data_IF_381025172786
#
_entry.id   IF_381025172786
#
_cell.length_a   1.000
_cell.length_b   1.000
_cell.length_c   1.000
_cell.angle_alpha   90.00
_cell.angle_beta   90.00
_cell.angle_gamma   90.00
#
_symmetry.space_group_name_H-M   'P 1'
#
loop_
_entity.id
_entity.type
_entity.pdbx_description
1 polymer ?
#
# COMPACT_ATOMS: atom_id res chain seq x y z
N UNK A 1 -9.72 30.83 0.94
CA UNK A 1 -9.51 29.48 1.15
C UNK A 1 -8.32 29.18 1.18
N UNK A 2 -7.65 28.86 2.31
CA UNK A 2 -6.33 27.46 2.00
C UNK A 2 -6.92 26.44 1.50
N UNK A 3 -6.50 25.64 0.23
CA UNK A 3 -7.04 24.43 0.11
C UNK A 3 -6.55 23.57 1.13
N UNK A 4 -7.23 22.58 1.78
CA UNK A 4 -7.05 21.14 2.30
C UNK A 4 -6.01 20.36 1.90
N UNK A 5 -5.01 20.07 2.84
CA UNK A 5 -3.61 19.76 2.41
C UNK A 5 -3.95 18.05 2.53
N UNK A 6 -3.62 17.56 1.20
CA UNK A 6 -3.95 16.14 0.88
C UNK A 6 -3.43 15.06 2.00
N UNK A 7 -3.81 14.21 2.81
CA UNK A 7 -3.18 13.60 4.16
C UNK A 7 -3.87 12.13 3.90
N UNK A 8 -4.60 11.71 2.94
CA UNK A 8 -4.95 10.02 3.02
C UNK A 8 -5.15 9.75 1.44
N UNK A 9 -4.71 8.72 1.53
CA UNK A 9 -4.79 7.80 0.26
C UNK A 9 -5.50 6.82 0.48
N UNK A 10 -5.86 6.53 -1.02
CA UNK A 10 -6.68 5.04 -1.17
C UNK A 10 -5.78 4.03 -2.19
N UNK A 11 -5.81 2.87 -1.72
CA UNK A 11 -5.03 1.74 -2.35
C UNK A 11 -6.33 1.13 -2.83
N UNK A 12 -6.41 0.38 -4.38
CA UNK A 12 -7.72 -0.21 -5.04
C UNK A 12 -6.82 -1.53 -5.20
N UNK A 13 -6.65 -2.37 -3.82
CA UNK A 13 -6.05 -3.83 -3.95
C UNK A 13 -7.20 -4.97 -3.82
N UNK A 14 -8.25 -4.80 -4.44
CA UNK A 14 -9.28 -5.70 -4.43
C UNK A 14 -9.11 -6.65 -5.63
N UNK A 15 -8.81 -5.86 -6.99
CA UNK A 15 -8.68 -6.97 -7.76
C UNK A 15 -8.00 -8.24 -7.93
N UNK A 16 -8.93 -9.16 -8.51
CA UNK A 16 -8.02 -10.77 -9.05
C UNK A 16 -6.57 -10.62 -9.62
N UNK A 17 -6.29 -9.98 -10.52
CA UNK A 17 -5.05 -9.85 -10.61
C UNK A 17 -4.77 -10.90 -12.13
N UNK A 18 -6.00 -10.86 -12.92
CA UNK A 18 -5.50 -12.13 -14.07
C UNK A 18 -4.94 -11.20 -14.90
N UNK A 19 -4.70 -10.27 -15.37
CA UNK A 19 -3.26 -10.22 -15.93
C UNK A 19 -1.97 -10.87 -15.93
N UNK A 20 -1.88 -11.21 -14.13
CA UNK A 20 -0.29 -11.49 -14.03
C UNK A 20 -0.49 -13.35 -13.91
N UNK A 21 -1.47 -13.51 -14.28
CA UNK A 21 -1.93 -15.26 -14.47
C UNK A 21 -0.59 -15.98 -15.06
N UNK A 22 0.36 -17.21 -14.45
CA UNK A 22 -0.34 -17.95 -13.26
C UNK A 22 0.01 -17.48 -12.04
N UNK A 23 0.88 -16.77 -11.73
CA UNK A 23 1.49 -16.45 -10.26
C UNK A 23 -0.10 -15.87 -9.39
N UNK A 24 -0.59 -15.10 -10.02
CA UNK A 24 -1.88 -14.12 -9.43
C UNK A 24 -2.86 -15.47 -8.75
N UNK A 25 -2.63 -16.55 -8.89
CA UNK A 25 -3.28 -17.65 -8.75
C UNK A 25 -3.28 -18.24 -7.40
N UNK A 26 -2.40 -17.85 -6.93
CA UNK A 26 -2.04 -18.26 -5.30
C UNK A 26 -1.25 -16.60 -4.56
N UNK A 27 -0.93 -16.15 -5.28
CA UNK A 27 -0.05 -14.67 -4.32
C UNK A 27 -1.22 -13.30 -5.04
N UNK A 28 -1.16 -12.30 -4.23
CA UNK A 28 -2.26 -11.13 -4.57
C UNK A 28 -1.24 -10.29 -5.42
N UNK A 29 -1.44 -9.70 -6.97
CA UNK A 29 -0.24 -9.05 -7.75
C UNK A 29 -0.01 -7.91 -6.99
N UNK A 30 -0.10 -7.47 -5.80
CA UNK A 30 0.27 -6.15 -4.90
C UNK A 30 1.44 -6.73 -4.28
N UNK A 31 1.66 -8.20 -4.02
CA UNK A 31 3.06 -9.09 -3.25
C UNK A 31 3.68 -9.10 -4.24
N UNK A 32 3.63 -9.71 -5.75
CA UNK A 32 4.60 -9.60 -6.65
C UNK A 32 5.80 -8.65 -6.61
N UNK A 33 7.41 -9.13 -6.88
CA UNK A 33 7.93 -8.43 -6.26
C UNK A 33 8.64 -7.73 -7.46
N UNK A 34 8.99 -6.35 -7.23
CA UNK A 34 9.79 -5.87 -9.00
C UNK A 34 11.00 -5.12 -7.98
N UNK A 35 12.19 -5.76 -9.00
CA UNK A 35 13.42 -5.84 -8.37
C UNK A 35 13.71 -6.38 -6.96
N UNK A 36 13.67 -5.31 -5.97
CA UNK A 36 13.95 -5.92 -4.73
C UNK A 36 13.08 -6.00 -3.58
N UNK A 37 11.46 -5.49 -3.98
CA UNK A 37 10.30 -5.05 -3.22
C UNK A 37 9.52 -5.60 -3.77
N UNK A 38 8.26 -5.72 -3.41
CA UNK A 38 6.84 -5.96 -3.57
C UNK A 38 6.18 -4.51 -4.43
N UNK A 39 5.60 -4.34 -5.33
CA UNK A 39 4.43 -3.16 -5.73
C UNK A 39 3.81 -2.63 -4.57
N UNK A 40 3.15 -2.96 -3.91
CA UNK A 40 2.20 -2.29 -2.58
C UNK A 40 3.53 -1.72 -2.35
N UNK A 41 4.77 -1.92 -1.94
CA UNK A 41 5.88 -0.77 -1.14
C UNK A 41 6.19 0.30 -1.95
N UNK A 42 6.29 0.29 -3.33
CA UNK A 42 6.42 1.82 -4.18
C UNK A 42 5.27 2.23 -4.37
N UNK A 43 4.28 1.94 -3.98
CA UNK A 43 2.39 2.84 -4.02
C UNK A 43 2.90 3.33 -2.63
N UNK A 44 3.46 3.17 -1.63
CA UNK A 44 3.23 3.29 0.18
C UNK A 44 4.59 3.94 -0.06
N UNK A 45 6.15 4.46 -0.66
CA UNK A 45 7.10 4.66 -0.36
C UNK A 45 6.67 6.01 -1.03
N UNK A 46 5.80 5.97 -2.16
CA UNK A 46 5.70 7.45 -3.36
C UNK A 46 4.62 8.08 -2.29
N UNK A 47 3.48 7.43 -1.53
CA UNK A 47 2.76 8.20 -0.65
C UNK A 47 3.54 9.08 0.71
N UNK A 48 4.16 8.22 0.80
CA UNK A 48 4.86 9.24 2.08
C UNK A 48 6.19 9.90 1.87
N UNK A 49 6.34 9.75 0.97
CA UNK A 49 7.60 11.07 0.32
C UNK A 49 6.58 12.01 -0.38
N UNK A 50 5.26 12.39 -0.51
CA UNK A 50 4.20 13.00 -0.49
C UNK A 50 3.82 13.56 0.07
N UNK A 51 3.59 13.09 1.41
CA UNK A 51 3.07 13.55 2.85
C UNK A 51 1.87 12.65 3.26
N UNK A 52 1.56 11.69 2.44
CA UNK A 52 0.44 11.04 3.03
C UNK A 52 0.26 10.47 4.75
N UNK A 53 -0.47 10.26 5.35
CA UNK A 53 -0.39 9.71 6.81
C UNK A 53 -1.22 8.89 7.25
N UNK A 54 -2.45 8.94 6.51
CA UNK A 54 -3.83 7.68 6.58
C UNK A 54 -3.39 7.24 5.41
N UNK A 55 -3.57 5.67 5.51
CA UNK A 55 -3.78 4.80 4.53
C UNK A 55 -4.43 3.81 4.22
N UNK A 56 -5.64 3.80 2.98
CA UNK A 56 -6.85 2.81 2.76
C UNK A 56 -7.16 2.25 2.13
N UNK A 57 -6.79 0.51 2.17
CA UNK A 57 -6.27 -0.72 1.79
C UNK A 57 -7.95 -0.99 1.45
N UNK A 58 -8.75 -0.87 0.11
CA UNK A 58 -9.68 -1.80 -0.03
C UNK A 58 -9.27 -3.20 -0.65
N UNK A 59 -9.40 -3.96 0.02
CA UNK A 59 -8.84 -5.30 -0.47
C UNK A 59 -10.24 -6.34 -0.48
N UNK A 60 -10.27 -7.62 -0.66
CA UNK A 60 -11.06 -8.59 -0.66
C UNK A 60 -10.97 -10.04 -0.49
N UNK A 61 -11.07 -10.77 -0.21
CA UNK A 61 -11.11 -12.71 0.16
C UNK A 61 -9.86 -12.78 -0.47
N UNK A 62 -8.67 -13.41 0.39
CA UNK A 62 -7.87 -13.99 0.02
C UNK A 62 -6.67 -12.96 0.26
N UNK A 63 -6.50 -11.97 0.57
CA UNK A 63 -5.65 -11.00 0.57
C UNK A 63 -4.91 -10.70 1.65
N UNK A 64 -5.33 -11.99 2.59
CA UNK A 64 -4.03 -12.13 3.95
C UNK A 64 -3.08 -11.53 3.83
N UNK A 65 -2.06 -11.80 2.89
CA UNK A 65 -0.66 -11.98 2.46
C UNK A 65 -0.25 -10.12 2.29
N UNK A 66 -0.98 -9.31 1.64
CA UNK A 66 -1.45 -7.87 1.92
C UNK A 66 -1.16 -7.28 3.06
N UNK A 67 -1.89 -7.93 4.02
CA UNK A 67 -2.26 -6.67 5.25
C UNK A 67 -0.80 -7.98 6.10
N UNK A 68 -0.70 -9.22 5.93
CA UNK A 68 0.29 -9.44 6.91
C UNK A 68 1.50 -8.48 6.54
N UNK A 69 1.98 -7.99 5.40
CA UNK A 69 2.96 -7.76 4.67
C UNK A 69 3.48 -6.04 5.35
N UNK A 70 2.86 -5.58 6.09
CA UNK A 70 2.98 -4.52 6.78
C UNK A 70 2.96 -4.72 8.73
N UNK A 71 2.79 -5.87 8.99
CA UNK A 71 2.59 -6.07 10.47
C UNK A 71 4.09 -6.14 10.54
N UNK A 72 4.54 -6.07 12.16
CA UNK A 72 5.89 -6.53 12.20
C UNK A 72 6.34 -8.15 12.22
N UNK A 73 6.97 -8.26 11.98
CA UNK A 73 7.36 -9.58 12.39
C UNK A 73 9.13 -9.97 13.70
N UNK A 74 8.15 -10.06 14.82
CA UNK A 74 9.06 -10.11 15.71
C UNK A 74 10.11 -11.32 15.53
N UNK A 75 9.57 -12.60 15.44
CA UNK A 75 10.31 -13.90 15.26
C UNK A 75 11.45 -13.27 14.26
N UNK A 76 11.46 -13.03 13.02
CA UNK A 76 12.41 -12.63 11.87
C UNK A 76 13.46 -11.25 12.90
N UNK A 77 12.77 -10.17 13.16
CA UNK A 77 13.59 -9.50 13.42
C UNK A 77 14.51 -9.83 14.62
N UNK A 78 14.57 -10.78 15.65
CA UNK A 78 15.06 -11.48 17.02
C UNK A 78 16.03 -11.87 16.06
N UNK A 79 15.68 -12.90 14.80
CA UNK A 79 16.89 -13.64 14.04
C UNK A 79 17.92 -12.98 13.46
N UNK A 80 17.39 -12.10 12.63
CA UNK A 80 18.45 -10.62 12.07
C UNK A 80 19.62 -10.38 13.18
N UNK A 81 18.80 -9.94 14.23
CA UNK A 81 19.47 -9.07 15.72
C UNK A 81 20.73 -10.01 15.98
N UNK A 82 19.73 -11.16 16.22
CA UNK A 82 21.10 -12.42 16.44
C UNK A 82 22.12 -12.65 15.73
N UNK A 83 21.93 -12.58 14.34
CA UNK A 83 22.82 -13.16 13.02
C UNK A 83 23.96 -11.55 13.13
N UNK A 84 23.74 -10.54 13.37
CA UNK A 84 24.20 -9.13 13.48
C UNK A 84 23.80 -9.07 12.55
N UNK A 85 22.70 -8.97 11.63
CA UNK A 85 22.93 -8.50 10.17
C UNK A 85 21.50 -7.51 9.83
N UNK A 86 22.49 -6.29 10.75
CA UNK A 86 21.60 -5.03 10.75
C UNK A 86 21.17 -3.94 9.45
N UNK A 87 21.68 -4.07 8.47
CA UNK A 87 21.31 -3.86 6.87
C UNK A 87 19.96 -4.41 7.11
N UNK A 88 19.92 -5.83 7.02
CA UNK A 88 18.67 -6.43 6.39
C UNK A 88 17.64 -6.11 7.65
N UNK A 89 17.55 -5.80 9.02
CA UNK A 89 17.16 -5.35 10.04
C UNK A 89 16.60 -4.12 9.62
N UNK A 90 17.08 -3.26 9.34
CA UNK A 90 16.75 -1.57 8.65
C UNK A 90 15.85 -1.66 7.32
N UNK A 91 15.95 -2.71 6.62
CA UNK A 91 15.02 -3.06 5.51
C UNK A 91 13.98 -3.48 5.80
N UNK A 92 13.66 -4.66 6.61
CA UNK A 92 12.76 -4.74 7.59
C UNK A 92 11.67 -3.81 8.36
N UNK A 93 12.72 -2.80 9.35
CA UNK A 93 12.08 -1.86 9.66
C UNK A 93 11.22 -0.86 8.72
N UNK A 94 11.60 -0.54 7.54
CA UNK A 94 11.21 0.41 6.57
C UNK A 94 9.42 -0.32 5.78
N UNK A 95 9.25 -1.42 6.57
CA UNK A 95 8.48 -1.76 5.79
C UNK A 95 6.78 -1.52 7.08
N UNK A 96 7.56 -1.23 8.13
CA UNK A 96 6.88 -1.25 9.43
C UNK A 96 5.92 0.02 9.02
N UNK A 97 4.66 0.06 9.23
CA UNK A 97 3.39 0.99 9.98
C UNK A 97 2.81 1.39 10.84
N UNK A 98 3.27 2.66 10.96
CA UNK A 98 2.46 3.40 12.55
C UNK A 98 0.86 2.66 13.15
N UNK A 99 1.34 2.78 14.03
CA UNK A 99 -0.03 1.89 14.36
C UNK A 99 -1.57 2.86 14.45
N UNK A 100 -2.42 2.44 13.59
CA UNK A 100 -3.40 3.11 13.65
C UNK A 100 -3.01 3.83 12.04
N UNK A 101 -2.09 3.97 11.17
CA UNK A 101 -1.81 4.87 9.86
C UNK A 101 -2.34 3.83 8.85
N UNK A 102 -2.84 2.51 9.00
CA UNK A 102 -3.62 1.80 7.87
C UNK A 102 -5.12 1.23 8.30
N UNK A 103 -5.95 1.42 7.41
CA UNK A 103 -7.27 0.79 7.58
C UNK A 103 -7.40 -0.15 6.17
N UNK A 104 -7.89 -1.52 6.33
CA UNK A 104 -8.26 -2.29 5.99
C UNK A 104 -9.67 -2.27 5.65
N UNK A 105 -10.64 -1.98 4.12
CA UNK A 105 -11.57 -2.45 3.98
C UNK A 105 -12.08 -3.27 2.81
N UNK A 106 -13.36 -4.01 2.98
CA UNK A 106 -13.48 -5.14 2.01
C UNK A 106 -14.24 -4.52 0.77
N UNK A 107 -13.98 -4.98 -0.53
CA UNK A 107 -15.11 -4.42 -1.32
C UNK A 107 -15.77 -5.81 -1.49
N UNK A 108 -17.25 -6.58 -1.27
CA UNK A 108 -17.59 -7.56 -0.99
C UNK A 108 -17.97 -7.93 -2.35
N UNK A 109 -17.77 -7.09 -3.18
CA UNK A 109 -18.51 -7.49 -5.03
C UNK A 109 -17.38 -6.69 -5.41
N UNK A 110 -17.09 -7.26 -6.27
CA UNK A 110 -15.96 -7.05 -7.79
C UNK A 110 -16.71 -5.89 -8.60
N UNK A 111 -17.03 -5.10 -8.38
CA UNK A 111 -17.81 -3.88 -9.02
C UNK A 111 -17.16 -2.66 -9.70
N UNK A 112 -15.89 -3.37 -10.15
CA UNK A 112 -14.72 -2.39 -10.59
C UNK A 112 -14.17 -1.39 -9.65
N UNK A 113 -13.16 -0.34 -9.99
CA UNK A 113 -12.34 0.41 -9.67
C UNK A 113 -12.89 1.41 -9.00
N UNK A 114 -14.30 2.06 -9.37
CA UNK A 114 -14.89 3.41 -9.01
C UNK A 114 -15.51 2.63 -7.74
N UNK A 115 -16.36 2.13 -7.61
CA UNK A 115 -16.32 1.27 -6.57
C UNK A 115 -15.95 0.86 -5.39
N UNK A 116 -14.77 0.65 -5.65
CA UNK A 116 -13.17 0.13 -5.04
C UNK A 116 -13.22 1.40 -3.94
N UNK A 117 -13.05 2.44 -4.79
CA UNK A 117 -13.15 4.16 -4.43
C UNK A 117 -14.12 4.71 -3.82
N UNK A 118 -15.30 4.25 -4.05
CA UNK A 118 -16.62 4.54 -3.40
C UNK A 118 -16.39 3.63 -2.12
N UNK A 119 -15.59 2.49 -1.63
CA UNK A 119 -16.36 1.60 -0.33
C UNK A 119 -15.20 2.50 0.64
N UNK A 120 -14.25 3.30 0.40
CA UNK A 120 -13.64 4.27 1.32
C UNK A 120 -14.24 5.60 2.06
N UNK A 121 -15.45 6.21 1.32
CA UNK A 121 -16.23 7.08 1.65
C UNK A 121 -16.00 7.42 3.10
N UNK A 122 -16.90 6.67 3.77
CA UNK A 122 -17.08 6.75 4.86
C UNK A 122 -15.55 7.08 6.14
N UNK A 123 -14.53 6.87 5.73
CA UNK A 123 -13.13 6.88 6.24
C UNK A 123 -12.84 8.06 5.58
N UNK A 124 -13.05 8.23 4.31
CA UNK A 124 -12.21 9.79 3.45
C UNK A 124 -13.39 10.92 4.50
N UNK A 125 -14.76 11.01 4.53
CA UNK A 125 -15.26 12.09 4.76
C UNK A 125 -15.44 12.66 4.02
N UNK A 126 -15.87 13.90 4.20
CA UNK A 126 -15.51 15.58 3.22
C UNK A 126 -13.96 15.82 3.12
N UNK A 127 -13.28 15.34 2.95
CA UNK A 127 -11.30 15.07 2.81
C UNK A 127 -10.99 15.45 1.78
N UNK A 128 -10.16 16.04 0.44
CA UNK A 128 -9.71 15.64 -0.27
C UNK A 128 -8.57 14.51 0.18
N UNK A 129 -8.72 13.56 -1.08
CA UNK A 129 -7.59 12.11 -0.71
C UNK A 129 -6.68 12.01 -2.43
N UNK A 130 -5.91 10.84 -1.88
CA UNK A 130 -5.10 10.31 -3.45
C UNK A 130 -6.06 9.27 -3.55
N UNK A 131 -5.48 8.84 -4.77
CA UNK A 131 -5.90 7.11 -5.44
C UNK A 131 -4.52 7.32 -6.03
N UNK A 132 -3.86 5.78 -5.40
CA UNK A 132 -3.04 5.36 -6.09
C UNK A 132 -3.35 4.13 -6.41
N UNK A 133 -2.67 3.76 -7.86
CA UNK A 133 -2.98 1.95 -7.93
C UNK A 133 -1.91 2.12 -7.93
N UNK A 134 -1.28 0.13 -7.17
CA UNK A 134 -0.01 -0.14 -6.94
C UNK A 134 1.02 -0.71 -7.76
N UNK A 135 -0.05 -1.14 -8.98
CA UNK A 135 0.30 -1.89 -10.59
C UNK A 135 0.90 -0.63 -11.26
N UNK A 136 0.81 0.66 -11.01
CA UNK A 136 1.15 1.80 -12.46
C UNK A 136 2.56 3.17 -11.19
N UNK A 137 3.38 2.07 -11.00
CA UNK A 137 4.88 2.46 -10.52
C UNK A 137 6.01 3.35 -11.36
N UNK A 138 5.84 4.44 -11.33
CA UNK A 138 6.62 5.45 -11.99
C UNK A 138 7.88 5.65 -11.66
N UNK A 139 8.74 5.37 -12.50
CA UNK A 139 10.34 5.89 -12.10
C UNK A 139 10.62 7.45 -12.59
N UNK A 140 10.76 8.18 -11.50
CA UNK A 140 10.83 9.47 -11.16
C UNK A 140 11.85 10.04 -10.64
N UNK A 141 12.47 10.61 -10.33
CA UNK A 141 13.49 11.70 -9.56
C UNK A 141 12.49 11.85 -8.51
N UNK A 142 11.89 12.61 -8.73
CA UNK A 142 10.50 13.36 -7.85
C UNK A 142 9.36 12.49 -8.01
N UNK A 143 8.67 11.62 -6.91
CA UNK A 143 7.26 10.45 -6.74
C UNK A 143 6.50 11.57 -7.33
N UNK A 144 5.88 10.94 -8.51
CA UNK A 144 4.64 11.20 -9.35
C UNK A 144 3.26 11.90 -8.35
N UNK A 145 2.92 11.34 -7.17
CA UNK A 145 2.03 11.78 -6.23
C UNK A 145 2.04 13.20 -5.76
N UNK A 146 3.99 13.56 -5.41
CA UNK A 146 4.46 14.89 -4.82
C UNK A 146 4.13 15.86 -6.05
N UNK A 147 4.58 15.64 -7.22
CA UNK A 147 4.27 16.48 -8.22
C UNK A 147 2.75 16.99 -8.70
N UNK A 148 2.27 15.87 -8.15
CA UNK A 148 0.43 16.18 -8.12
C UNK A 148 -0.20 17.13 -7.45
N UNK A 149 0.27 17.10 -6.34
CA UNK A 149 0.14 18.06 -4.99
C UNK A 149 0.85 19.53 -4.56
N UNK A 150 1.45 19.34 -6.00
CA UNK A 150 2.67 21.09 -5.46
C UNK A 150 1.49 21.93 -6.63
#
# INVERSE_FOLDING_TARGET
MKAKKVTKAVFPVAGMGTRFLPATKSIPKEIMTLVDRPLIQYAIDEARAAGIKEFIFVTSKGKSALEDYFDHAPELENTLRKARKEELLEILKETNMDSGAIAYLRQNRPLGLGHAVWCARRLIGNEPFAVLLPDDVIAAEKPCLQQMME
#
